data_IF_019528019777
#
_entry.id   IF_019528019777
#
_cell.length_a   1.000
_cell.length_b   1.000
_cell.length_c   1.000
_cell.angle_alpha   90.00
_cell.angle_beta   90.00
_cell.angle_gamma   90.00
#
_symmetry.space_group_name_H-M   'P 1'
#
loop_
_entity.id
_entity.type
_entity.pdbx_description
1 polymer ?
#
# COMPACT_ATOMS: atom_id res chain seq x y z
N UNK A 1 7.09 -22.25 -0.14
CA UNK A 1 6.98 -21.53 1.39
C UNK A 1 7.95 -22.38 2.56
N UNK A 2 9.54 -21.79 2.99
CA UNK A 2 9.84 -22.29 3.56
C UNK A 2 8.87 -22.19 4.98
N UNK A 3 9.53 -23.27 5.90
CA UNK A 3 8.55 -23.34 7.23
C UNK A 3 9.15 -22.05 8.30
N UNK A 4 8.56 -21.01 8.54
CA UNK A 4 8.94 -19.71 9.01
C UNK A 4 9.62 -20.22 10.80
N UNK A 5 10.76 -19.71 10.21
CA UNK A 5 11.75 -19.14 11.69
C UNK A 5 10.63 -18.13 12.56
N UNK A 6 10.36 -18.94 13.97
CA UNK A 6 9.79 -18.11 14.64
C UNK A 6 10.32 -16.60 14.92
N UNK A 7 11.64 -16.48 14.86
CA UNK A 7 12.21 -15.00 15.10
C UNK A 7 11.86 -14.40 13.34
N UNK A 8 11.64 -14.87 12.56
CA UNK A 8 11.48 -14.15 11.24
C UNK A 8 9.72 -14.26 11.29
N UNK A 9 9.37 -14.52 11.92
CA UNK A 9 7.54 -14.31 12.28
C UNK A 9 7.28 -13.18 13.23
N UNK A 10 8.33 -13.23 14.68
CA UNK A 10 8.19 -11.89 15.04
C UNK A 10 8.45 -10.24 14.69
N UNK A 11 9.65 -10.88 13.77
CA UNK A 11 10.26 -9.30 13.11
C UNK A 11 9.59 -9.33 12.15
N UNK A 12 8.71 -9.93 11.48
CA UNK A 12 7.69 -9.53 10.47
C UNK A 12 6.43 -8.95 11.13
N UNK A 13 6.02 -9.57 12.30
CA UNK A 13 5.07 -8.53 12.86
C UNK A 13 5.46 -6.96 13.51
N UNK A 14 6.57 -7.06 13.86
CA UNK A 14 7.47 -5.93 14.57
C UNK A 14 7.41 -5.02 13.23
N UNK A 15 8.01 -5.48 11.89
CA UNK A 15 8.16 -4.08 10.78
C UNK A 15 6.64 -3.81 10.22
N UNK A 16 5.58 -4.83 10.49
CA UNK A 16 4.37 -3.94 10.40
C UNK A 16 3.45 -3.51 10.89
N UNK A 17 3.82 -3.65 12.43
CA UNK A 17 3.32 -2.73 13.30
C UNK A 17 4.04 -1.39 13.10
N UNK A 18 5.13 -1.41 12.67
CA UNK A 18 6.20 -0.12 12.81
C UNK A 18 5.94 0.32 11.31
N UNK A 19 5.14 -0.12 10.68
CA UNK A 19 4.69 0.66 9.63
C UNK A 19 3.56 1.18 9.79
N UNK A 20 2.44 0.28 10.18
CA UNK A 20 1.31 1.42 10.58
C UNK A 20 1.30 2.10 11.52
N UNK A 21 2.63 1.90 12.76
CA UNK A 21 1.98 3.60 13.54
C UNK A 21 3.03 4.56 12.81
N UNK A 22 4.23 4.49 11.87
CA UNK A 22 4.88 5.21 10.99
C UNK A 22 3.93 6.40 10.32
N UNK A 23 2.78 5.65 9.71
CA UNK A 23 1.71 6.56 9.38
C UNK A 23 0.49 7.02 9.78
N UNK A 24 0.38 6.67 11.12
CA UNK A 24 -0.96 7.44 12.23
C UNK A 24 -0.21 8.33 12.57
N UNK A 25 1.67 8.39 12.95
CA UNK A 25 2.18 9.89 13.02
C UNK A 25 2.06 10.92 12.28
N UNK A 26 1.87 10.24 10.66
CA UNK A 26 2.19 11.19 9.35
C UNK A 26 0.18 11.69 9.51
N UNK A 27 -0.49 10.69 10.39
CA UNK A 27 -1.92 11.37 10.47
C UNK A 27 -3.21 10.59 9.20
N UNK A 28 -2.25 9.61 8.58
CA UNK A 28 -2.63 8.66 7.75
C UNK A 28 -2.98 7.56 8.37
N UNK A 29 -4.98 7.44 8.76
CA UNK A 29 -5.62 6.34 9.32
C UNK A 29 -5.46 5.24 8.00
N UNK A 30 -5.18 3.86 8.35
CA UNK A 30 -6.00 2.99 7.61
C UNK A 30 -7.17 2.68 7.70
N UNK A 31 -7.95 1.90 6.55
CA UNK A 31 -9.55 1.38 7.07
C UNK A 31 -9.21 0.23 7.71
N UNK A 32 -10.27 -0.52 8.63
CA UNK A 32 -10.36 -1.44 9.29
C UNK A 32 -10.50 -3.19 8.52
N UNK A 33 -10.48 -2.84 7.36
CA UNK A 33 -10.47 -3.85 5.95
C UNK A 33 -8.88 -3.97 5.65
N UNK A 34 -8.13 -2.37 5.55
CA UNK A 34 -6.85 -2.50 5.15
C UNK A 34 -5.81 -3.37 6.78
N UNK A 35 -6.40 -2.78 7.63
CA UNK A 35 -5.28 -3.51 8.40
C UNK A 35 -5.64 -5.01 9.14
N UNK A 36 -7.02 -5.31 8.14
CA UNK A 36 -6.64 -7.12 8.61
C UNK A 36 -5.99 -7.60 7.34
N UNK A 37 -5.67 -6.84 6.00
CA UNK A 37 -4.80 -7.38 4.95
C UNK A 37 -3.74 -7.25 5.96
N UNK A 38 -2.94 -6.59 6.28
CA UNK A 38 -2.05 -6.45 6.85
C UNK A 38 -1.76 -7.16 8.25
N UNK A 39 -2.60 -7.78 8.74
CA UNK A 39 -2.94 -8.26 9.90
C UNK A 39 -2.36 -10.00 9.26
N UNK A 40 -2.97 -9.82 8.26
CA UNK A 40 -2.71 -11.27 7.16
C UNK A 40 -1.36 -11.34 6.97
N UNK A 41 -0.66 -10.12 6.70
CA UNK A 41 0.93 -10.36 6.35
C UNK A 41 1.57 -10.45 7.31
N UNK A 42 1.32 -9.84 8.93
CA UNK A 42 1.99 -10.10 9.84
C UNK A 42 1.53 -11.47 10.59
N UNK A 43 0.61 -12.19 10.06
CA UNK A 43 0.56 -13.51 10.79
C UNK A 43 1.35 -14.54 9.46
N UNK A 44 1.67 -13.94 8.20
CA UNK A 44 2.88 -14.74 7.57
C UNK A 44 1.73 -15.18 6.40
N UNK A 45 0.46 -15.03 6.62
CA UNK A 45 -0.44 -16.01 5.85
C UNK A 45 -0.53 -15.64 4.45
N UNK A 46 -0.39 -14.03 3.99
CA UNK A 46 0.11 -14.01 2.68
C UNK A 46 1.24 -13.03 2.45
N UNK A 47 1.65 -12.68 1.73
CA UNK A 47 2.85 -12.11 1.04
C UNK A 47 2.67 -10.73 1.01
N UNK A 48 3.54 -9.23 1.61
CA UNK A 48 3.42 -8.06 1.10
C UNK A 48 3.01 -8.10 -0.78
N UNK A 49 3.17 -9.02 -1.59
CA UNK A 49 2.95 -8.76 -3.34
C UNK A 49 1.25 -9.28 -3.14
N UNK A 50 1.15 -9.96 -2.45
CA UNK A 50 -0.84 -10.79 -2.66
C UNK A 50 -1.37 -9.41 -1.50
N UNK A 51 -1.01 -8.89 -1.04
CA UNK A 51 -1.38 -7.75 -0.57
C UNK A 51 -1.45 -6.76 -1.05
N UNK A 52 -0.63 -6.44 -1.87
CA UNK A 52 -0.71 -4.89 -2.87
C UNK A 52 -2.17 -5.67 -3.69
N UNK A 53 -2.33 -7.02 -3.81
CA UNK A 53 -3.12 -7.57 -5.25
C UNK A 53 -4.38 -7.47 -4.79
N UNK A 54 -4.62 -7.53 -3.50
CA UNK A 54 -6.15 -7.33 -2.78
C UNK A 54 -5.75 -6.28 -3.01
N UNK A 55 -5.66 -4.97 -2.86
CA UNK A 55 -5.52 -3.08 -2.66
C UNK A 55 -5.79 -2.98 -3.98
N UNK A 56 -5.61 -3.39 -5.02
CA UNK A 56 -5.61 -3.15 -6.51
C UNK A 56 -7.37 -3.75 -6.50
N UNK A 57 -7.73 -5.24 -6.29
CA UNK A 57 -9.18 -5.52 -6.48
C UNK A 57 -9.94 -4.93 -5.42
N UNK A 58 -9.54 -4.50 -4.42
CA UNK A 58 -10.70 -3.50 -3.84
C UNK A 58 -10.86 -2.27 -4.54
N UNK A 59 -9.60 -1.49 -4.97
CA UNK A 59 -9.95 -0.33 -5.87
C UNK A 59 -10.66 -0.90 -7.17
N UNK A 60 -11.10 -1.63 -7.75
CA UNK A 60 -11.70 -1.79 -9.26
C UNK A 60 -13.29 -2.33 -8.28
N UNK A 61 -12.83 -2.90 -6.98
CA UNK A 61 -14.52 -3.11 -6.42
C UNK A 61 -15.38 -1.58 -6.30
N UNK A 62 -13.76 -0.40 -5.91
CA UNK A 62 -14.86 0.85 -5.18
C UNK A 62 -15.18 1.65 -6.68
N UNK A 63 -14.32 1.58 -7.78
CA UNK A 63 -14.68 2.41 -8.97
C UNK A 63 -16.27 1.97 -8.97
N UNK A 64 -16.79 0.44 -9.00
CA UNK A 64 -17.83 0.65 -9.38
C UNK A 64 -19.01 0.60 -8.09
N UNK A 65 -18.69 0.80 -7.13
CA UNK A 65 -19.44 1.38 -5.96
C UNK A 65 -19.41 2.80 -5.58
N UNK A 66 -18.02 3.32 -6.02
CA UNK A 66 -18.29 5.04 -5.99
C UNK A 66 -17.94 5.67 -6.93
N UNK A 67 -18.47 5.28 -8.01
CA UNK A 67 -18.12 5.93 -9.44
C UNK A 67 -17.66 7.18 -9.39
N UNK A 68 -18.13 8.44 -8.56
CA UNK A 68 -18.03 9.69 -8.43
C UNK A 68 -16.60 10.32 -7.32
N UNK A 69 -15.95 9.26 -6.86
CA UNK A 69 -14.86 9.13 -6.37
C UNK A 69 -13.46 8.62 -7.00
N UNK A 70 -14.06 8.70 -8.37
CA UNK A 70 -12.60 8.47 -9.48
C UNK A 70 -13.07 9.13 -10.62
N UNK A 71 -11.72 9.18 -11.18
CA UNK A 71 -11.67 10.01 -12.53
C UNK A 71 -12.51 8.90 -13.88
N UNK A 72 -13.47 9.42 -14.47
CA UNK A 72 -14.32 8.76 -15.29
C UNK A 72 -14.01 9.35 -16.83
N UNK A 73 -12.16 10.23 -16.86
CA UNK A 73 -11.42 10.12 -18.37
C UNK A 73 -10.53 9.17 -18.93
N UNK A 74 -10.03 9.30 -19.77
CA UNK A 74 -8.88 8.48 -19.66
C UNK A 74 -7.82 9.19 -18.47
N UNK A 75 -7.23 7.97 -18.26
CA UNK A 75 -6.11 8.34 -17.87
C UNK A 75 -5.10 8.43 -17.80
N UNK A 76 -3.82 9.62 -18.62
CA UNK A 76 -2.37 9.71 -19.73
C UNK A 76 -1.62 10.21 -18.22
N UNK A 77 -0.85 9.16 -17.93
CA UNK A 77 0.30 8.97 -17.05
C UNK A 77 1.25 10.26 -17.57
N UNK A 78 1.19 11.36 -16.75
CA UNK A 78 2.58 12.13 -17.75
C UNK A 78 3.83 11.19 -17.06
N UNK A 79 4.82 11.12 -17.86
CA UNK A 79 6.22 10.53 -17.51
C UNK A 79 7.01 11.47 -16.18
N UNK A 80 6.91 12.17 -16.17
CA UNK A 80 7.88 13.41 -15.54
C UNK A 80 6.88 13.27 -14.33
N UNK A 81 5.03 13.61 -13.82
CA UNK A 81 4.56 13.87 -12.58
C UNK A 81 3.44 12.26 -12.99
N UNK A 82 3.46 11.58 -11.68
CA UNK A 82 2.52 10.66 -11.66
C UNK A 82 1.42 10.69 -11.24
N UNK A 83 1.24 12.17 -10.47
CA UNK A 83 0.37 12.81 -9.70
C UNK A 83 -0.88 14.07 -10.44
N UNK A 84 0.15 14.01 -11.84
CA UNK A 84 -0.17 15.14 -12.82
C UNK A 84 -1.04 15.03 -13.61
N UNK A 85 -1.97 15.18 -14.17
CA UNK A 85 -2.58 14.66 -15.32
C UNK A 85 -2.19 15.94 -16.55
N UNK A 86 -1.44 15.20 -17.51
CA UNK A 86 -0.89 16.12 -18.87
C UNK A 86 -2.31 17.61 -19.51
N UNK A 87 -1.83 18.24 -18.99
CA UNK A 87 -3.30 19.46 -19.25
C UNK A 87 -4.24 19.82 -18.37
N UNK A 88 -3.96 18.91 -17.00
CA UNK A 88 -5.50 19.48 -16.09
C UNK A 88 -4.55 19.96 -14.78
N UNK A 89 -4.87 20.10 -13.93
CA UNK A 89 -4.98 21.03 -12.31
C UNK A 89 -5.60 20.69 -11.32
N UNK A 90 -6.44 19.25 -11.73
CA UNK A 90 -6.66 17.97 -10.72
C UNK A 90 -5.49 16.74 -10.69
N UNK A 91 -5.68 17.14 -9.38
CA UNK A 91 -4.67 15.87 -8.87
C UNK A 91 -4.91 14.38 -9.15
N UNK A 92 -4.71 13.57 -9.69
CA UNK A 92 -5.16 12.19 -9.93
C UNK A 92 -3.97 11.50 -9.99
N UNK A 93 -4.11 10.16 -9.02
CA UNK A 93 -3.08 9.39 -8.71
C UNK A 93 -2.88 8.50 -9.81
N UNK A 94 -2.13 7.49 -10.25
CA UNK A 94 -2.00 6.10 -11.50
C UNK A 94 -3.35 5.04 -11.37
N UNK A 95 -4.17 5.33 -10.02
CA UNK A 95 -5.41 4.57 -10.10
C UNK A 95 -6.49 5.31 -10.34
N UNK A 96 -6.72 6.71 -10.66
CA UNK A 96 -7.63 7.49 -11.04
C UNK A 96 -8.69 8.22 -10.01
N UNK A 97 -7.76 7.85 -8.55
CA UNK A 97 -8.50 8.28 -7.50
C UNK A 97 -8.82 9.93 -7.34
N UNK A 98 -9.66 10.45 -7.01
CA UNK A 98 -10.09 12.00 -6.74
C UNK A 98 -10.33 12.39 -5.64
N UNK A 99 -11.08 11.18 -4.74
CA UNK A 99 -11.44 11.74 -3.30
C UNK A 99 -10.05 11.48 -2.41
N UNK A 100 -9.94 12.58 -1.85
CA UNK A 100 -8.76 12.53 -1.15
C UNK A 100 -8.16 11.50 0.06
N UNK A 101 -9.52 10.73 0.64
CA UNK A 101 -10.06 9.91 1.70
C UNK A 101 -9.67 8.32 1.13
N UNK A 102 -10.26 8.16 0.25
CA UNK A 102 -9.40 7.15 -0.44
C UNK A 102 -7.91 7.31 -1.28
N UNK A 103 -7.81 8.40 -1.51
CA UNK A 103 -6.25 8.49 -2.07
C UNK A 103 -5.35 8.15 -0.99
N UNK A 104 -5.50 8.77 0.33
CA UNK A 104 -4.92 8.66 1.69
C UNK A 104 -4.82 7.27 1.66
N UNK A 105 -6.23 6.46 1.75
CA UNK A 105 -6.18 5.30 2.07
C UNK A 105 -5.21 4.36 1.18
N UNK A 106 -5.36 4.88 -0.01
CA UNK A 106 -4.74 3.41 -0.91
C UNK A 106 -2.68 4.05 -0.89
N UNK A 107 -2.23 5.47 -0.42
CA UNK A 107 -1.38 6.04 -0.51
C UNK A 107 -0.64 5.14 0.92
N UNK A 108 -1.46 5.10 1.72
CA UNK A 108 -1.12 5.06 2.91
C UNK A 108 -1.35 3.16 3.15
N UNK A 109 -1.55 2.44 2.43
CA UNK A 109 -1.90 1.42 2.72
C UNK A 109 -0.25 0.63 1.35
N UNK A 110 -0.12 1.44 0.47
CA UNK A 110 1.24 0.77 -0.44
C UNK A 110 2.15 1.15 0.25
N UNK A 111 2.43 2.70 1.00
CA UNK A 111 3.70 3.22 1.80
C UNK A 111 4.25 2.16 2.74
N UNK A 112 2.48 1.36 3.14
CA UNK A 112 3.06 0.28 4.80
C UNK A 112 3.76 -0.95 4.23
N UNK A 113 3.28 -1.41 2.57
CA UNK A 113 3.54 -2.33 2.27
C UNK A 113 5.27 -2.46 2.14
N UNK A 114 5.54 -1.20 1.32
CA UNK A 114 6.77 -0.85 0.97
C UNK A 114 7.97 -0.87 2.14
N UNK A 115 7.20 -0.02 3.13
CA UNK A 115 8.61 0.16 4.60
C UNK A 115 8.18 -1.45 5.33
N UNK A 116 7.58 -2.41 5.36
CA UNK A 116 7.69 -3.74 5.34
C UNK A 116 8.63 -4.16 4.61
N UNK A 117 8.30 -4.84 3.49
CA UNK A 117 9.50 -5.17 2.90
C UNK A 117 10.92 -4.41 2.50
N UNK A 118 11.09 -3.27 2.76
CA UNK A 118 12.67 -2.52 3.26
C UNK A 118 12.73 -2.98 4.39
N UNK A 119 12.15 -2.88 5.67
CA UNK A 119 12.82 -3.50 6.73
C UNK A 119 13.05 -4.96 6.57
N UNK A 120 12.20 -6.02 6.01
CA UNK A 120 12.59 -7.48 6.07
C UNK A 120 13.57 -7.37 4.45
N UNK A 121 13.91 -6.86 4.17
CA UNK A 121 15.13 -7.11 2.96
C UNK A 121 16.47 -5.85 3.91
N UNK A 122 15.96 -5.26 4.66
CA UNK A 122 17.43 -4.76 4.97
C UNK A 122 18.15 -5.24 6.03
N UNK A 123 17.94 -6.86 6.14
CA UNK A 123 18.29 -7.95 7.05
C UNK A 123 19.48 -8.66 5.83
N UNK A 124 19.31 -8.72 4.61
CA UNK A 124 19.43 -9.07 3.05
C UNK A 124 20.96 -8.56 2.61
N UNK A 125 21.10 -7.59 3.71
CA UNK A 125 22.47 -6.45 3.50
C UNK A 125 23.99 -7.42 3.49
N UNK A 126 24.25 -7.55 2.28
CA UNK A 126 25.30 -7.83 1.45
C UNK A 126 26.82 -7.83 2.18
N UNK A 127 26.88 -8.49 3.25
CA UNK A 127 28.26 -8.63 3.45
C UNK A 127 29.22 -9.58 2.50
N UNK A 128 29.16 -8.92 1.55
CA UNK A 128 30.57 -9.57 0.89
C UNK A 128 31.13 -7.93 0.32
N UNK A 129 32.54 -8.20 0.93
CA UNK A 129 33.96 -7.50 0.65
C UNK A 129 33.87 -7.75 -0.86
#
# INVERSE_FOLDING_TARGET
>A
MQKNNPLEREALKDAVQSAIASNSIEGIQLSPESLAILKRVADGEISTEEARQKMLQQIEVWKKEYPDYFWQGEIIPDPNDPYVYAGTDILINKFGIIDPRFLMEVEGFFVTTRIIELRMNSTKGVLSV
#
